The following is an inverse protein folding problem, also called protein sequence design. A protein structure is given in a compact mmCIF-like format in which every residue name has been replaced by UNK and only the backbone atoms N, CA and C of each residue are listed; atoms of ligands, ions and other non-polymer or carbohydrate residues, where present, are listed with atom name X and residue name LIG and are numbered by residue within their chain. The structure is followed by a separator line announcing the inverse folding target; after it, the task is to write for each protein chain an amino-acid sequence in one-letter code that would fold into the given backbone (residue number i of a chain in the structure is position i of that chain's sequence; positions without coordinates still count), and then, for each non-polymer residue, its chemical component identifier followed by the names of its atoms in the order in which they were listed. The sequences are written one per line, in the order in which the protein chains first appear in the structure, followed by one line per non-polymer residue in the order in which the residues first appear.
data_IF_527975054734
#
_entry.id   IF_527975054734
#
_cell.length_a   1.000
_cell.length_b   1.000
_cell.length_c   1.000
_cell.angle_alpha   90.00
_cell.angle_beta   90.00
_cell.angle_gamma   90.00
#
_symmetry.space_group_name_H-M   'P 1'
#
loop_
_entity.id
_entity.type
_entity.pdbx_description
1 polymer ?
#
# COMPACT_ATOMS: atom_id res chain seq x y z
N UNK A 1 -2.12 13.87 11.44
CA UNK A 1 -3.97 12.97 11.15
C UNK A 1 -4.84 13.21 12.64
N UNK A 2 -6.04 14.02 12.06
CA UNK A 2 -7.03 13.71 13.26
C UNK A 2 -7.24 12.03 13.64
N UNK A 3 -7.67 12.13 15.11
CA UNK A 3 -8.75 11.36 15.26
C UNK A 3 -9.85 10.62 14.49
N UNK A 4 -10.38 11.52 13.95
CA UNK A 4 -11.82 11.30 12.89
C UNK A 4 -11.08 10.79 11.63
N UNK A 5 -9.82 10.94 11.07
CA UNK A 5 -9.33 9.97 10.14
C UNK A 5 -8.67 8.92 10.30
N UNK A 6 -8.26 8.54 12.13
CA UNK A 6 -7.38 7.16 12.33
C UNK A 6 -8.21 6.42 12.73
N UNK A 7 -9.69 6.58 13.42
CA UNK A 7 -11.10 5.82 13.13
C UNK A 7 -11.19 5.35 11.63
N UNK A 8 -11.74 6.25 10.70
CA UNK A 8 -12.27 6.02 9.31
C UNK A 8 -10.78 5.14 8.70
N UNK A 9 -9.66 5.25 9.14
CA UNK A 9 -8.85 4.27 8.58
C UNK A 9 -8.69 2.93 9.07
N UNK A 10 -9.51 2.64 10.47
CA UNK A 10 -8.93 1.56 11.02
C UNK A 10 -10.53 0.60 10.48
N UNK A 11 -11.34 1.36 10.43
CA UNK A 11 -12.49 0.81 10.14
C UNK A 11 -12.96 -0.01 8.21
N UNK A 12 -11.68 1.09 7.73
CA UNK A 12 -11.57 0.33 6.44
C UNK A 12 -10.67 -1.20 6.49
N UNK A 13 -9.38 -0.82 7.11
CA UNK A 13 -8.81 -2.41 7.59
C UNK A 13 -9.48 -3.27 7.87
N UNK A 14 -10.36 -2.79 9.06
CA UNK A 14 -11.43 -3.71 9.48
C UNK A 14 -12.00 -4.42 8.19
N UNK A 15 -13.02 -3.64 7.53
CA UNK A 15 -13.54 -4.11 6.43
C UNK A 15 -12.95 -5.12 5.49
N UNK A 16 -11.86 -4.73 5.04
CA UNK A 16 -11.34 -5.24 4.09
C UNK A 16 -10.53 -6.81 4.49
N UNK A 17 -10.49 -6.79 5.82
CA UNK A 17 -9.87 -7.89 6.61
C UNK A 17 -10.59 -8.92 6.85
N UNK A 18 -12.27 -8.23 6.64
CA UNK A 18 -13.44 -9.50 6.67
C UNK A 18 -13.62 -9.84 5.06
N UNK A 19 -13.25 -9.36 3.77
CA UNK A 19 -13.38 -9.65 2.25
C UNK A 19 -14.40 -8.24 2.18
N UNK A 20 -15.34 -7.58 3.18
CA UNK A 20 -16.17 -7.13 2.55
C UNK A 20 -15.02 -5.49 1.98
N UNK A 21 -15.29 -6.03 0.57
CA UNK A 21 -14.35 -5.15 -0.22
C UNK A 21 -14.91 -3.99 -1.18
N UNK A 22 -16.67 -4.52 -1.36
CA UNK A 22 -17.25 -3.55 -1.67
C UNK A 22 -17.64 -2.41 -0.84
N UNK A 23 -18.27 -2.77 0.68
CA UNK A 23 -18.47 -1.43 1.69
C UNK A 23 -16.73 -1.08 1.85
N UNK A 24 -16.19 -1.53 2.07
CA UNK A 24 -14.92 -0.80 2.26
C UNK A 24 -14.99 0.31 1.31
N UNK A 25 -14.70 0.15 -0.56
CA UNK A 25 -14.62 0.99 -1.41
C UNK A 25 -15.77 1.99 -1.50
N UNK A 26 -17.31 1.74 -1.37
CA UNK A 26 -18.24 2.48 -0.97
C UNK A 26 -17.97 3.59 -0.06
N UNK A 27 -17.43 3.34 1.28
CA UNK A 27 -17.17 3.75 2.12
C UNK A 27 -16.06 5.14 1.73
N UNK A 28 -14.69 4.49 1.38
CA UNK A 28 -13.96 5.26 0.80
C UNK A 28 -14.26 6.40 -0.48
N UNK A 29 -15.25 6.02 -1.17
CA UNK A 29 -15.80 7.01 -2.03
C UNK A 29 -17.12 8.33 -1.67
N UNK A 30 -17.39 8.28 -0.22
CA UNK A 30 -18.47 8.65 0.35
C UNK A 30 -17.20 9.75 1.80
N UNK A 31 -16.22 9.19 2.07
CA UNK A 31 -15.51 9.89 2.91
C UNK A 31 -14.70 10.80 1.97
N UNK A 32 -13.65 10.24 0.88
CA UNK A 32 -13.53 11.10 -0.48
C UNK A 32 -11.34 11.40 -0.06
N UNK A 33 -10.76 11.90 -1.47
CA UNK A 33 -9.62 11.95 -0.96
C UNK A 33 -9.49 13.27 -0.12
N UNK A 34 -10.18 13.96 0.47
CA UNK A 34 -9.87 15.10 1.62
C UNK A 34 -9.86 15.29 2.55
N UNK A 35 -10.52 13.82 3.14
CA UNK A 35 -10.62 13.85 4.91
C UNK A 35 -9.34 13.23 4.97
N UNK A 36 -8.63 12.51 4.36
CA UNK A 36 -7.53 11.95 5.04
C UNK A 36 -6.10 12.46 5.08
N UNK A 37 -5.78 13.70 4.46
CA UNK A 37 -4.58 14.51 4.07
C UNK A 37 -3.89 13.85 4.14
N UNK A 38 -2.98 14.49 3.13
CA UNK A 38 -1.14 14.48 2.13
C UNK A 38 -0.74 13.14 2.81
N UNK A 39 -0.21 13.23 4.35
CA UNK A 39 0.22 12.00 4.72
C UNK A 39 -0.47 10.31 4.81
N UNK A 40 -1.63 10.33 4.30
CA UNK A 40 -2.87 8.81 4.43
C UNK A 40 -3.26 9.10 3.17
N UNK A 41 -3.30 9.92 2.32
CA UNK A 41 -3.46 9.67 0.76
C UNK A 41 -3.20 8.72 0.10
N UNK A 42 -1.99 8.07 0.40
CA UNK A 42 -1.04 7.03 -0.52
C UNK A 42 -1.78 5.48 -0.21
N UNK A 43 -1.63 5.87 1.20
CA UNK A 43 -2.16 4.55 1.85
C UNK A 43 -3.77 4.39 1.51
N UNK A 44 -4.72 5.67 1.73
CA UNK A 44 -5.95 5.51 1.12
C UNK A 44 -6.01 4.75 -0.38
N UNK A 45 -5.45 5.24 -1.08
CA UNK A 45 -5.39 5.18 -2.61
C UNK A 45 -4.69 3.44 -3.03
N UNK A 46 -3.98 3.23 -1.84
CA UNK A 46 -3.43 1.99 -1.68
C UNK A 46 -4.60 1.12 -1.80
N UNK A 47 -5.12 1.08 -0.81
CA UNK A 47 -6.21 0.19 0.30
C UNK A 47 -7.55 0.07 -1.16
N UNK A 48 -7.84 1.37 -1.69
CA UNK A 48 -8.58 1.65 -2.60
C UNK A 48 -8.68 0.56 -3.74
N UNK A 49 -6.94 0.84 -4.98
CA UNK A 49 -6.61 -0.09 -5.61
C UNK A 49 -6.85 -1.27 -5.40
N UNK A 50 -5.97 -1.65 -3.97
CA UNK A 50 -6.36 -3.10 -3.76
C UNK A 50 -7.91 -3.38 -3.17
N UNK A 51 -9.15 -3.50 -2.81
CA UNK A 51 -10.28 -2.46 -3.20
C UNK A 51 -10.97 -3.32 -4.28
N UNK A 52 -10.42 -2.38 -5.28
CA UNK A 52 -10.81 -2.88 -6.82
C UNK A 52 -10.46 -3.61 -7.59
N UNK A 53 -8.96 -4.08 -6.85
CA UNK A 53 -8.82 -5.37 -7.80
C UNK A 53 -9.43 -6.50 -7.33
N UNK A 54 -9.63 -6.78 -5.79
CA UNK A 54 -10.49 -7.85 -5.09
C UNK A 54 -11.91 -7.85 -5.25
N UNK A 55 -12.53 -7.36 -6.18
CA UNK A 55 -13.76 -6.81 -7.09
C UNK A 55 -14.00 -7.49 -8.53
N UNK A 56 -12.63 -7.38 -9.28
CA UNK A 56 -12.02 -8.09 -10.39
C UNK A 56 -12.38 -6.87 -11.33
N UNK A 57 -11.87 -5.81 -10.42
CA UNK A 57 -11.72 -4.40 -11.74
C UNK A 57 -10.47 -3.91 -11.75
N UNK A 58 -9.29 -5.31 -12.07
CA UNK A 58 -7.43 -5.34 -11.73
C UNK A 58 -7.31 -3.94 -13.14
N UNK A 59 -8.23 -3.74 -13.81
CA UNK A 59 -7.32 -2.80 -14.86
C UNK A 59 -7.71 -1.45 -14.50
N UNK A 60 -8.87 -1.07 -13.76
CA UNK A 60 -9.07 0.44 -13.14
C UNK A 60 -8.27 0.34 -12.18
N UNK A 61 -7.59 -0.39 -11.24
CA UNK A 61 -6.78 -0.36 -10.27
C UNK A 61 -5.13 -0.13 -10.85
N UNK A 62 -5.23 -0.55 -11.90
CA UNK A 62 -3.65 -0.65 -12.06
C UNK A 62 -3.62 0.36 -12.77
N UNK A 63 -4.86 1.09 -13.37
CA UNK A 63 -4.53 3.03 -14.17
C UNK A 63 -4.36 3.93 -12.88
N UNK A 64 -5.22 3.36 -11.67
CA UNK A 64 -4.83 4.59 -10.62
C UNK A 64 -3.82 4.52 -10.45
N UNK A 65 -3.10 2.98 -10.03
CA UNK A 65 -1.87 2.89 -9.73
C UNK A 65 -0.40 3.27 -10.44
N UNK A 66 -0.93 3.36 -11.95
CA UNK A 66 0.10 3.77 -12.56
C UNK A 66 0.17 5.49 -12.67
N UNK A 67 -0.88 6.01 -11.96
CA UNK A 67 -0.98 7.55 -12.18
C UNK A 67 -0.14 7.97 -10.98
N UNK A 68 -0.44 7.06 -9.98
CA UNK A 68 0.81 7.48 -7.82
C UNK A 68 1.69 7.14 -8.88
N UNK A 69 2.17 6.15 -9.47
CA UNK A 69 3.53 5.73 -9.82
C UNK A 69 3.95 6.87 -10.68
N UNK A 70 3.99 8.14 -11.39
CA UNK A 70 3.81 8.75 -11.60
C UNK A 70 4.29 10.42 -11.46
N UNK A 71 3.24 10.40 -10.25
CA UNK A 71 2.97 11.39 -9.13
C UNK A 71 4.55 11.81 -8.32
N UNK A 72 5.28 12.31 -8.73
CA UNK A 72 6.64 12.89 -7.79
C UNK A 72 6.15 12.96 -6.22
N UNK A 73 4.76 13.41 -6.09
CA UNK A 73 4.49 13.86 -4.44
C UNK A 73 4.60 12.44 -3.38
N UNK A 74 4.87 11.46 -4.40
CA UNK A 74 3.81 9.96 -3.98
C UNK A 74 5.69 9.50 -4.05
N UNK A 75 6.68 9.95 -4.16
CA UNK A 75 8.21 9.30 -4.81
C UNK A 75 8.26 8.48 -3.24
N UNK A 76 8.37 8.45 -1.84
CA UNK A 76 7.95 7.54 -0.92
C UNK A 76 7.25 6.69 -0.93
N UNK A 77 6.57 6.58 -1.64
CA UNK A 77 4.92 5.29 -1.82
C UNK A 77 5.50 4.22 -2.97
N UNK A 78 6.23 4.35 -3.56
CA UNK A 78 7.17 3.82 -4.74
C UNK A 78 6.89 2.29 -4.71
N UNK A 79 7.41 1.95 -3.94
CA UNK A 79 7.62 0.51 -3.61
C UNK A 79 5.96 0.05 -3.16
N UNK A 80 5.40 0.55 -2.50
CA UNK A 80 3.96 0.21 -2.20
C UNK A 80 3.30 0.34 -3.29
N UNK A 81 3.27 1.24 -4.22
CA UNK A 81 2.79 1.63 -5.83
C UNK A 81 2.64 0.82 -6.24
N UNK A 82 4.06 -0.39 -6.25
CA UNK A 82 4.77 -1.18 -7.21
C UNK A 82 3.98 -2.87 -6.60
N UNK A 83 4.29 -3.01 -5.44
CA UNK A 83 3.54 -4.27 -4.83
C UNK A 83 2.05 -4.30 -5.11
N UNK A 84 2.06 -3.00 -5.28
CA UNK A 84 0.10 -3.21 -5.35
C UNK A 84 0.03 -3.39 -6.93
N UNK A 85 0.82 -2.95 -7.96
CA UNK A 85 0.41 -3.20 -9.48
C UNK A 85 0.71 -4.66 -9.73
N UNK A 86 2.00 -5.08 -9.11
CA UNK A 86 2.09 -6.72 -9.04
C UNK A 86 0.87 -7.72 -8.77
N UNK A 87 0.20 -6.92 -7.56
CA UNK A 87 -0.91 -7.74 -7.14
C UNK A 87 -2.36 -7.65 -8.44
N UNK A 88 -2.12 -6.56 -8.67
CA UNK A 88 -3.25 -6.44 -10.08
C UNK A 88 -3.23 -7.17 -11.13
N UNK A 89 -1.66 -7.14 -11.50
CA UNK A 89 -1.60 -8.25 -12.53
C UNK A 89 -1.75 -9.78 -12.31
N UNK A 90 -1.43 -9.66 -11.15
CA UNK A 90 -1.28 -11.44 -10.75
C UNK A 90 -3.38 -11.89 -10.44
N UNK A 91 -4.07 -10.54 -10.55
CA UNK A 91 -5.49 -10.47 -10.93
C UNK A 91 -5.99 -10.65 -11.90
N UNK A 92 -5.75 -10.34 -13.09
CA UNK A 92 -5.88 -10.40 -14.27
C UNK A 92 -5.97 -11.99 -14.84
N UNK A 93 -7.33 -12.07 -15.88
CA UNK A 93 -7.76 -13.50 -16.17
C UNK A 93 -6.50 -13.82 -17.31
N UNK A 94 -5.83 -12.77 -17.90
CA UNK A 94 -4.52 -13.18 -18.70
C UNK A 94 -3.23 -12.22 -17.96
N UNK A 95 -2.36 -13.11 -17.43
CA UNK A 95 -1.38 -12.67 -16.67
C UNK A 95 0.13 -12.14 -17.90
N UNK A 96 0.48 -10.86 -18.02
CA UNK A 96 1.13 -10.55 -18.19
C UNK A 96 2.42 -11.10 -17.50
N UNK A 97 3.47 -11.48 -18.20
CA UNK A 97 4.75 -12.28 -17.66
C UNK A 97 5.42 -11.13 -17.74
N UNK A 98 5.53 -10.83 -18.55
CA UNK A 98 6.34 -9.08 -18.93
C UNK A 98 6.26 -8.27 -18.38
N UNK A 99 5.36 -7.80 -18.17
CA UNK A 99 4.93 -6.49 -16.79
C UNK A 99 5.42 -6.79 -15.46
N UNK A 100 4.85 -8.67 -15.20
CA UNK A 100 5.69 -8.67 -13.87
C UNK A 100 6.94 -8.87 -13.69
N UNK A 101 7.95 -9.25 -14.27
CA UNK A 101 9.44 -9.73 -14.16
C UNK A 101 9.46 -7.95 -14.39
N UNK A 102 9.22 -6.89 -15.21
CA UNK A 102 9.89 -5.81 -15.09
C UNK A 102 9.48 -5.18 -13.50
N UNK A 103 8.09 -5.39 -13.14
CA UNK A 103 7.82 -4.79 -11.44
C UNK A 103 8.65 -5.54 -10.62
N UNK A 104 8.65 -6.83 -10.84
CA UNK A 104 10.09 -6.99 -9.93
C UNK A 104 11.45 -6.77 -10.37
N UNK A 105 12.05 -6.39 -11.13
CA UNK A 105 13.38 -5.53 -11.50
C UNK A 105 13.01 -4.48 -10.79
N UNK A 106 11.77 -3.65 -10.82
CA UNK A 106 12.16 -2.23 -10.46
C UNK A 106 11.99 -2.55 -8.48
N UNK A 107 10.83 -3.50 -8.25
CA UNK A 107 10.96 -3.40 -6.84
C UNK A 107 12.58 -3.78 -6.27
N UNK A 108 12.95 -5.22 -6.57
CA UNK A 108 14.53 -5.07 -6.46
C UNK A 108 15.48 -4.08 -6.65
N UNK A 109 15.82 -3.16 -7.68
CA UNK A 109 16.01 -2.02 -7.20
C UNK A 109 16.03 -1.26 -6.87
N UNK A 110 14.91 -0.70 -6.21
CA UNK A 110 14.31 0.04 -4.61
C UNK A 110 15.20 -0.83 -3.57
N UNK A 111 15.08 -1.87 -3.11
CA UNK A 111 15.74 -2.98 -2.45
C UNK A 111 17.41 -2.27 -1.92
N UNK A 112 17.73 -1.77 -3.05
CA UNK A 112 19.19 -1.54 -3.17
C UNK A 112 19.57 -0.22 -2.55
N UNK A 113 18.25 0.56 -2.37
CA UNK A 113 18.38 2.27 -1.96
C UNK A 113 18.03 2.26 -0.79
N UNK A 114 17.82 3.36 0.21
CA UNK A 114 17.06 3.09 1.20
C UNK A 114 15.77 3.49 1.40
N UNK A 115 15.00 2.63 1.72
CA UNK A 115 13.57 2.58 1.77
C UNK A 115 12.66 3.56 2.70
N UNK A 116 12.47 4.26 2.27
CA UNK A 116 11.17 5.47 3.01
C UNK A 116 10.32 4.47 4.06
N UNK A 117 10.38 4.80 5.24
CA UNK A 117 9.38 4.46 6.40
C UNK A 117 7.56 4.05 5.68
N UNK A 118 7.68 5.07 5.23
CA UNK A 118 5.97 5.16 4.83
C UNK A 118 5.47 4.17 3.56
N UNK A 119 6.54 4.51 2.88
CA UNK A 119 6.59 3.24 1.85
C UNK A 119 6.58 1.68 2.28
N UNK A 120 7.27 1.51 3.00
CA UNK A 120 7.78 0.25 3.81
C UNK A 120 6.51 -0.36 4.90
N UNK A 121 5.70 0.44 4.88
CA UNK A 121 4.46 0.46 6.08
C UNK A 121 3.19 -0.09 5.02
N UNK A 122 2.79 1.00 4.04
CA UNK A 122 2.14 0.91 3.71
C UNK A 122 2.65 -0.45 2.57
N UNK A 123 3.50 -0.84 1.97
CA UNK A 123 3.32 -2.16 1.40
C UNK A 123 3.39 -3.25 1.97
N UNK A 124 3.76 -3.28 3.16
CA UNK A 124 3.43 -4.27 4.23
C UNK A 124 2.18 -4.70 4.37
N UNK A 125 1.56 -3.27 4.87
CA UNK A 125 0.20 -3.64 5.16
C UNK A 125 -0.69 -4.12 4.26
N UNK A 126 -0.28 -3.88 2.99
CA UNK A 126 -0.79 -4.38 1.63
C UNK A 126 -0.77 -5.99 1.42
N UNK A 127 0.78 -6.19 1.48
CA UNK A 127 1.34 -7.40 1.09
C UNK A 127 0.60 -8.60 2.27
N UNK A 128 0.07 -7.99 3.63
CA UNK A 128 -0.46 -8.85 5.13
C UNK A 128 -1.85 -8.92 3.82
N UNK A 129 -2.68 -7.93 4.14
CA UNK A 129 -3.86 -8.20 3.56
C UNK A 129 -3.78 -9.32 2.18
N UNK A 130 -2.72 -8.99 1.41
CA UNK A 130 -2.69 -10.28 0.01
C UNK A 130 -2.50 -11.18 1.02
N UNK A 131 -2.21 -12.08 1.90
CA UNK A 131 -1.64 -13.29 2.66
C UNK A 131 -0.33 -13.35 1.76
N UNK A 132 0.54 -12.23 1.16
CA UNK A 132 2.20 -12.12 1.06
C UNK A 132 2.86 -12.28 2.04
N UNK A 133 2.95 -13.36 3.32
CA UNK A 133 3.80 -13.17 4.38
C UNK A 133 5.05 -13.43 4.16
N UNK A 134 5.53 -14.00 3.47
CA UNK A 134 7.39 -14.59 3.06
C UNK A 134 7.94 -12.77 2.36
N UNK A 135 6.69 -12.14 1.28
CA UNK A 135 7.43 -10.74 1.07
C UNK A 135 7.28 -9.91 1.86
N UNK A 136 6.57 -9.53 2.87
CA UNK A 136 5.82 -8.70 3.95
C UNK A 136 7.24 -9.06 5.05
N UNK A 137 7.51 -9.87 5.47
CA UNK A 137 8.42 -10.17 6.38
C UNK A 137 10.01 -9.19 6.42
N UNK A 138 10.52 -8.93 5.54
CA UNK A 138 12.04 -8.17 5.34
C UNK A 138 11.22 -6.44 5.62
N UNK A 139 10.18 -6.11 4.59
CA UNK A 139 9.44 -4.86 5.33
C UNK A 139 9.09 -4.81 6.79
N UNK A 140 8.65 -5.50 7.02
CA UNK A 140 8.04 -5.78 8.71
C UNK A 140 9.41 -5.72 9.39
N UNK A 141 10.41 -6.11 9.62
CA UNK A 141 11.63 -6.15 10.41
C UNK A 141 12.17 -5.12 10.22
N UNK A 142 12.39 -4.11 8.81
CA UNK A 142 12.43 -3.23 9.09
C UNK A 142 12.22 -1.96 9.67
N UNK A 143 10.51 -1.70 9.67
CA UNK A 143 9.47 -1.24 10.57
C UNK A 143 9.53 -0.88 12.03
N UNK A 144 9.64 -2.86 12.33
CA UNK A 144 10.38 -2.98 13.68
C UNK A 144 11.51 -2.37 14.07
N UNK A 145 12.38 -2.60 13.31
CA UNK A 145 13.63 -2.25 13.91
C UNK A 145 14.14 -0.30 14.13
N UNK A 146 13.18 0.29 13.28
CA UNK A 146 12.93 1.59 13.24
C UNK A 146 12.55 1.98 14.55
N UNK A 147 11.54 1.54 14.67
CA UNK A 147 10.74 1.64 15.86
C UNK A 147 11.42 1.89 17.05
N UNK A 148 12.22 0.39 17.42
CA UNK A 148 12.95 0.39 18.51
C UNK A 148 13.97 1.18 18.75
N UNK A 149 15.12 1.49 17.48
CA UNK A 149 15.87 2.56 17.22
C UNK A 149 15.46 3.62 17.85
N UNK A 150 14.64 4.57 17.60
CA UNK A 150 13.57 5.73 18.09
C UNK A 150 13.54 5.72 19.83
N UNK A 151 12.79 4.53 19.85
CA UNK A 151 13.17 4.27 21.74
C UNK A 151 13.90 4.55 22.42
N UNK A 152 15.20 3.91 21.60
CA UNK A 152 16.78 3.93 22.23
C UNK A 152 17.67 5.54 22.07
N UNK A 153 17.23 6.32 20.58
CA UNK A 153 17.44 7.44 21.46
C UNK A 153 16.76 8.30 21.71
N UNK A 154 15.82 8.13 22.12
CA UNK A 154 14.69 9.14 23.02
C UNK A 154 14.81 8.74 24.56
N UNK A 155 15.44 7.66 25.23
CA UNK A 155 15.36 7.26 26.43
C UNK A 155 16.93 7.61 26.34
N UNK A 156 17.96 8.31 25.58
CA UNK A 156 19.07 8.63 25.90
C UNK A 156 19.71 10.28 25.92
N UNK A 157 18.57 10.91 25.95
CA UNK A 157 18.57 12.54 25.87
C UNK A 157 17.56 12.54 27.14
#
# INVERSE_FOLDING_TARGET
MSEANSVALAQIHYWIREDYFGTALRKMDEFGDREVGREGECHWKTLRAFCIVRLGRSSEAMRLLNIMLRDESMAEYKLSTLHSLRIAHCSEKKIDREALRELDRQIQALWSQQIPERGAFTATTLLLLDRQFERARPFWINCLLNQILRFFHFAAG
#
